data_IF_677372166017
#
_entry.id   IF_677372166017
#
_cell.length_a   1.000
_cell.length_b   1.000
_cell.length_c   1.000
_cell.angle_alpha   90.00
_cell.angle_beta   90.00
_cell.angle_gamma   90.00
#
_symmetry.space_group_name_H-M   'P 1'
#
loop_
_entity.id
_entity.type
_entity.pdbx_description
1 polymer ?
#
# COMPACT_ATOMS: atom_id res chain seq x y z
N UNK A 1 -32.20 62.67 -13.38
CA UNK A 1 -30.90 62.68 -13.27
C UNK A 1 -30.54 62.21 -11.51
N UNK A 2 -30.82 61.01 -11.63
CA UNK A 2 -29.94 59.95 -11.12
C UNK A 2 -29.19 59.89 -9.85
N UNK A 3 -29.97 58.98 -8.89
CA UNK A 3 -29.68 58.68 -7.42
C UNK A 3 -28.64 57.57 -6.74
N UNK A 4 -28.63 58.18 -5.93
CA UNK A 4 -28.20 56.96 -4.70
C UNK A 4 -27.07 55.60 -4.42
N UNK A 5 -26.26 56.04 -4.04
CA UNK A 5 -24.88 55.28 -3.55
C UNK A 5 -25.75 54.30 -2.53
N UNK A 6 -25.18 52.91 -3.17
CA UNK A 6 -25.69 51.81 -2.17
C UNK A 6 -23.93 51.15 -1.91
N UNK A 7 -23.45 51.16 -0.82
CA UNK A 7 -21.88 50.54 -0.15
C UNK A 7 -22.46 49.63 0.71
N UNK A 8 -22.40 48.39 0.13
CA UNK A 8 -23.20 46.88 0.91
C UNK A 8 -22.27 46.02 0.91
N UNK A 9 -21.38 45.86 1.56
CA UNK A 9 -20.76 43.97 2.57
C UNK A 9 -20.57 42.90 1.59
N UNK A 10 -19.59 42.81 1.33
CA UNK A 10 -19.14 40.79 1.09
C UNK A 10 -19.78 40.31 1.96
N UNK A 11 -20.39 38.98 1.85
CA UNK A 11 -20.28 37.62 1.94
C UNK A 11 -19.96 36.64 1.54
N UNK A 12 -18.98 36.17 1.17
CA UNK A 12 -18.46 34.88 0.35
C UNK A 12 -19.35 33.93 0.27
N UNK A 13 -20.14 32.61 -0.38
CA UNK A 13 -20.36 31.32 -0.05
C UNK A 13 -19.17 30.64 0.77
N UNK A 14 -19.79 29.92 1.68
CA UNK A 14 -18.61 28.96 2.38
C UNK A 14 -18.37 28.13 1.17
N UNK A 15 -17.24 27.50 0.74
CA UNK A 15 -16.44 26.30 0.05
C UNK A 15 -16.93 24.97 0.54
N UNK A 16 -17.95 24.57 0.25
CA UNK A 16 -18.42 22.96 0.13
C UNK A 16 -18.01 22.41 -1.44
N UNK A 17 -17.43 21.43 -0.82
CA UNK A 17 -17.33 20.34 -1.71
C UNK A 17 -16.57 20.14 -3.29
N UNK A 18 -14.99 20.07 -2.76
CA UNK A 18 -14.22 19.65 -3.45
C UNK A 18 -14.74 17.91 -3.40
N UNK A 19 -14.50 17.51 -4.92
CA UNK A 19 -14.85 15.98 -5.16
C UNK A 19 -13.94 15.40 -4.23
N UNK A 20 -14.11 14.56 -3.27
CA UNK A 20 -13.54 13.72 -2.70
C UNK A 20 -12.87 12.63 -3.24
N UNK A 21 -11.78 12.72 -4.16
CA UNK A 21 -11.02 11.82 -4.43
C UNK A 21 -11.16 10.01 -3.26
N UNK A 22 -12.26 9.75 -3.72
CA UNK A 22 -11.87 8.22 -2.86
C UNK A 22 -11.21 7.59 -4.07
N UNK A 23 -9.70 7.46 -3.74
CA UNK A 23 -8.69 6.74 -3.62
C UNK A 23 -9.52 5.51 -3.42
N UNK A 24 -9.79 4.67 -4.06
CA UNK A 24 -10.25 3.21 -3.74
C UNK A 24 -9.07 2.84 -3.67
N UNK A 25 -8.30 2.34 -2.08
CA UNK A 25 -7.34 1.51 -2.02
C UNK A 25 -8.05 0.27 -2.30
N UNK A 26 -7.69 -0.11 -3.64
CA UNK A 26 -7.70 -1.51 -4.34
C UNK A 26 -6.47 -1.78 -3.76
N UNK A 27 -6.52 -1.62 -2.65
CA UNK A 27 -5.36 -3.02 -2.18
C UNK A 27 -5.71 -4.15 -3.27
N UNK A 28 -4.77 -3.90 -4.29
CA UNK A 28 -4.55 -5.29 -4.92
C UNK A 28 -3.56 -5.99 -3.86
N UNK A 29 -4.20 -7.24 -3.37
CA UNK A 29 -3.99 -8.44 -2.78
C UNK A 29 -2.92 -8.82 -3.81
N UNK A 30 -1.90 -8.88 -3.90
CA UNK A 30 -0.80 -9.84 -4.64
C UNK A 30 -1.28 -10.82 -5.23
N UNK A 31 -2.36 -10.74 -5.53
CA UNK A 31 -2.59 -12.16 -6.32
C UNK A 31 -1.62 -12.60 -7.34
N UNK A 32 -0.90 -14.23 -6.81
CA UNK A 32 0.17 -14.41 -7.63
C UNK A 32 1.44 -14.19 -6.84
N UNK A 33 1.45 -14.45 -6.10
CA UNK A 33 2.96 -15.55 -4.98
C UNK A 33 2.52 -16.78 -5.58
N UNK A 34 3.06 -16.72 -6.80
CA UNK A 34 2.62 -18.35 -7.27
C UNK A 34 3.35 -19.73 -6.48
N UNK A 35 2.49 -20.53 -6.68
CA UNK A 35 2.04 -21.87 -5.27
C UNK A 35 3.33 -22.05 -4.63
N UNK A 36 4.57 -22.12 -4.74
CA UNK A 36 5.44 -22.27 -4.09
C UNK A 36 5.62 -21.90 -2.44
N UNK A 37 5.63 -22.89 -1.98
CA UNK A 37 5.16 -22.97 -0.49
C UNK A 37 6.24 -23.85 -0.10
N UNK A 38 7.22 -23.30 0.98
CA UNK A 38 8.18 -23.66 1.95
C UNK A 38 7.88 -24.01 3.44
N UNK A 39 8.24 -24.74 3.96
CA UNK A 39 7.37 -25.07 5.48
C UNK A 39 8.04 -24.00 6.03
N UNK A 40 9.54 -23.79 5.82
CA UNK A 40 10.47 -23.15 6.70
C UNK A 40 11.47 -22.69 5.82
N UNK A 41 12.55 -21.78 6.59
CA UNK A 41 13.43 -21.40 5.56
C UNK A 41 14.78 -22.58 5.14
N UNK A 42 14.82 -23.38 5.96
CA UNK A 42 15.59 -24.51 5.67
C UNK A 42 15.12 -25.35 4.64
N UNK A 43 13.93 -25.35 4.01
CA UNK A 43 13.26 -25.78 2.91
C UNK A 43 13.43 -24.75 1.98
N UNK A 44 13.38 -23.22 1.92
CA UNK A 44 13.89 -22.42 1.30
C UNK A 44 14.82 -22.51 0.75
N UNK A 45 16.51 -22.82 1.32
CA UNK A 45 17.29 -22.89 1.32
C UNK A 45 17.97 -24.09 0.50
N UNK A 46 17.64 -25.24 0.94
CA UNK A 46 17.54 -26.59 0.25
C UNK A 46 17.16 -26.46 -1.29
N UNK A 47 15.77 -25.80 -1.43
CA UNK A 47 15.65 -25.37 -2.73
C UNK A 47 16.64 -24.21 -3.29
N UNK A 48 17.07 -23.39 -2.61
CA UNK A 48 17.84 -22.52 -3.68
C UNK A 48 17.41 -21.48 -3.85
N UNK A 49 16.17 -20.91 -3.06
CA UNK A 49 15.33 -19.87 -2.89
C UNK A 49 15.19 -19.06 -2.65
N UNK A 50 16.27 -19.20 -1.31
CA UNK A 50 16.53 -17.89 0.01
C UNK A 50 17.93 -17.17 -0.84
N UNK A 51 17.85 -16.03 -0.73
CA UNK A 51 16.89 -15.28 0.27
C UNK A 51 15.93 -14.52 -0.69
N UNK A 52 14.39 -14.56 0.09
CA UNK A 52 13.16 -14.51 -0.60
C UNK A 52 12.46 -13.31 -0.27
N UNK A 53 12.23 -12.58 -1.57
CA UNK A 53 11.59 -10.97 -1.00
C UNK A 53 10.64 -11.00 -1.19
N UNK A 54 10.13 -9.82 -0.28
CA UNK A 54 8.88 -9.77 -0.62
C UNK A 54 7.98 -9.45 -2.04
N UNK A 55 6.87 -10.38 -2.16
CA UNK A 55 6.47 -10.03 -3.47
C UNK A 55 6.82 -11.29 -4.53
N UNK A 56 7.95 -12.04 -4.25
CA UNK A 56 8.65 -13.58 -4.88
C UNK A 56 7.25 -14.57 -4.22
N UNK A 57 7.35 -15.52 -4.92
CA UNK A 57 6.91 -16.94 -4.82
C UNK A 57 7.40 -17.53 -4.06
N UNK A 58 6.74 -17.86 -2.98
CA UNK A 58 6.81 -18.90 -1.73
C UNK A 58 7.93 -17.45 -0.47
N UNK A 59 7.54 -15.93 -0.53
CA UNK A 59 7.69 -15.04 0.25
C UNK A 59 6.43 -14.91 1.55
N UNK A 60 6.54 -15.03 2.60
CA UNK A 60 5.72 -14.62 3.21
C UNK A 60 6.12 -14.31 4.69
N UNK A 61 5.35 -13.07 5.36
CA UNK A 61 5.52 -12.86 6.85
C UNK A 61 5.81 -13.56 7.51
N UNK A 62 5.53 -14.55 8.01
CA UNK A 62 5.79 -15.90 9.15
C UNK A 62 7.20 -16.52 8.45
N UNK A 63 7.86 -15.93 7.62
CA UNK A 63 9.26 -16.66 7.12
C UNK A 63 10.23 -15.42 7.26
N UNK A 64 9.40 -14.14 7.77
CA UNK A 64 10.38 -12.92 7.72
C UNK A 64 10.47 -12.51 9.41
N UNK A 65 11.35 -12.90 9.94
CA UNK A 65 11.03 -13.00 11.47
C UNK A 65 11.64 -11.36 12.07
N UNK A 66 11.89 -10.66 11.44
CA UNK A 66 12.27 -9.45 11.58
C UNK A 66 11.00 -8.23 10.67
N UNK A 67 10.41 -9.04 9.68
CA UNK A 67 9.98 -8.38 9.08
C UNK A 67 9.61 -7.05 7.96
N UNK A 68 11.56 -7.07 7.35
CA UNK A 68 12.27 -6.30 6.76
C UNK A 68 11.52 -6.26 5.33
N UNK A 69 10.90 -7.54 4.93
CA UNK A 69 10.70 -7.61 3.60
C UNK A 69 11.60 -8.61 2.84
N UNK A 70 12.29 -8.85 3.18
CA UNK A 70 13.21 -10.22 3.06
C UNK A 70 13.39 -11.30 4.04
N UNK A 71 12.32 -12.76 3.61
CA UNK A 71 12.56 -13.94 4.42
C UNK A 71 13.76 -14.46 4.13
N UNK A 72 14.06 -15.72 5.00
CA UNK A 72 14.90 -16.26 5.17
C UNK A 72 16.60 -15.86 5.02
N UNK A 73 16.84 -14.69 5.15
CA UNK A 73 18.09 -13.96 4.87
C UNK A 73 19.55 -15.03 5.22
N UNK A 74 19.25 -15.26 6.03
CA UNK A 74 19.98 -16.52 6.93
C UNK A 74 19.68 -17.88 7.02
N UNK A 75 20.69 -18.60 6.14
CA UNK A 75 19.71 -20.53 5.71
C UNK A 75 20.66 -21.00 7.16
N UNK A 76 20.16 -20.93 8.17
CA UNK A 76 20.44 -21.80 9.63
C UNK A 76 19.55 -22.62 9.40
#
# INVERSE_FOLDING_TARGET
>A
MAGAIAVGIALAPPALAAPSTTTTTTTTSPTTGGSVYYPNCKAACAAGAAPIYAGQPGYRAPLDRDGDGIACEVCH
#
